data_IF_938145492031
#
_entry.id   IF_938145492031
#
_cell.length_a   1.000
_cell.length_b   1.000
_cell.length_c   1.000
_cell.angle_alpha   90.00
_cell.angle_beta   90.00
_cell.angle_gamma   90.00
#
_symmetry.space_group_name_H-M   'P 1'
#
loop_
_entity.id
_entity.type
_entity.pdbx_description
1 polymer ?
#
# COMPACT_ATOMS: atom_id res chain seq x y z
N UNK A 1 -5.06 -8.11 18.78
CA UNK A 1 -3.96 -8.22 17.63
C UNK A 1 -4.81 -7.79 16.38
N UNK A 2 -4.35 -7.24 15.78
CA UNK A 2 -5.07 -6.55 14.64
C UNK A 2 -5.29 -7.91 13.75
N UNK A 3 -6.57 -8.13 12.94
CA UNK A 3 -6.68 -9.10 12.48
C UNK A 3 -6.21 -8.84 10.84
N UNK A 4 -6.60 -9.65 9.90
CA UNK A 4 -5.92 -9.49 8.39
C UNK A 4 -7.18 -8.63 7.79
N UNK A 5 -8.91 -8.52 7.90
CA UNK A 5 -9.34 -7.98 7.85
C UNK A 5 -9.48 -6.57 8.16
N UNK A 6 -8.93 -5.91 9.08
CA UNK A 6 -8.32 -4.64 10.01
C UNK A 6 -7.92 -4.05 8.87
N UNK A 7 -6.82 -4.61 8.17
CA UNK A 7 -6.07 -4.13 7.57
C UNK A 7 -6.45 -4.04 6.16
N UNK A 8 -7.21 -5.12 5.53
CA UNK A 8 -7.95 -4.40 4.51
C UNK A 8 -8.92 -3.17 4.18
N UNK A 9 -9.82 -3.43 5.27
CA UNK A 9 -10.27 -1.99 5.77
C UNK A 9 -9.47 -1.00 5.61
N UNK A 10 -8.43 -0.67 6.69
CA UNK A 10 -7.70 0.55 6.71
C UNK A 10 -7.54 1.17 5.27
N UNK A 11 -7.04 0.03 4.24
CA UNK A 11 -6.89 0.51 3.28
C UNK A 11 -7.90 1.02 2.35
N UNK A 12 -9.16 0.20 2.29
CA UNK A 12 -9.68 0.51 1.91
C UNK A 12 -10.50 2.10 2.04
N UNK A 13 -10.65 2.16 3.59
CA UNK A 13 -11.04 4.14 3.68
C UNK A 13 -9.45 4.62 3.30
N UNK A 14 -8.20 4.55 3.40
CA UNK A 14 -7.09 5.38 3.13
C UNK A 14 -7.16 5.63 1.23
N UNK A 15 -7.85 4.27 0.22
CA UNK A 15 -7.82 4.26 -0.95
C UNK A 15 -8.94 5.14 -1.59
N UNK A 16 -10.16 5.63 -0.64
CA UNK A 16 -11.28 6.19 -0.18
C UNK A 16 -10.87 7.45 -0.33
N UNK A 17 -10.33 7.81 0.54
CA UNK A 17 -9.86 9.56 1.40
C UNK A 17 -9.15 9.77 0.06
N UNK A 18 -7.82 8.81 -0.61
CA UNK A 18 -6.64 9.47 -1.74
C UNK A 18 -8.26 9.80 -2.57
N UNK A 19 -8.95 9.24 -3.20
CA UNK A 19 -9.55 9.60 -4.75
C UNK A 19 -10.38 10.67 -3.97
N UNK A 20 -10.81 11.15 -2.91
CA UNK A 20 -10.96 12.60 -2.98
C UNK A 20 -10.22 13.74 -2.55
N UNK A 21 -8.79 13.26 -2.70
CA UNK A 21 -7.75 14.55 -2.78
C UNK A 21 -7.49 15.07 -4.23
N UNK A 22 -7.81 16.44 -4.28
CA UNK A 22 -6.68 16.23 -5.92
C UNK A 22 -5.68 16.58 -6.30
N UNK A 23 -4.93 16.80 -4.85
CA UNK A 23 -3.31 16.90 -5.06
C UNK A 23 -2.90 15.07 -5.26
N UNK A 24 -3.03 14.57 -4.60
CA UNK A 24 -3.42 13.12 -4.58
C UNK A 24 -3.81 12.37 -6.58
N UNK A 25 -4.81 12.65 -6.54
CA UNK A 25 -5.16 12.63 -8.50
C UNK A 25 -3.93 13.20 -9.32
N UNK A 26 -3.51 14.33 -8.91
CA UNK A 26 -2.88 14.86 -9.81
C UNK A 26 -1.22 14.58 -9.60
N UNK A 27 -0.53 13.84 -8.64
CA UNK A 27 0.34 12.94 -8.77
C UNK A 27 0.27 11.70 -9.25
N UNK A 28 -0.88 11.11 -9.19
CA UNK A 28 -1.24 9.71 -9.73
C UNK A 28 -1.62 9.42 -11.13
N UNK A 29 -1.56 10.55 -11.67
CA UNK A 29 -2.35 10.79 -12.98
C UNK A 29 -1.85 9.75 -14.32
N UNK A 30 -0.63 9.69 -14.39
CA UNK A 30 0.62 9.04 -15.30
C UNK A 30 0.47 8.11 -14.34
N UNK A 31 0.27 7.71 -13.56
CA UNK A 31 0.32 6.31 -13.05
C UNK A 31 -0.03 5.09 -13.25
N UNK A 32 0.52 4.47 -14.23
CA UNK A 32 -0.63 2.36 -14.52
C UNK A 32 0.81 1.30 -13.98
N UNK A 33 0.23 1.84 -11.99
CA UNK A 33 0.60 0.38 -11.64
C UNK A 33 0.14 0.05 -10.62
N UNK A 34 0.36 -1.46 -10.36
CA UNK A 34 -0.02 -2.21 -9.77
C UNK A 34 0.45 -2.70 -7.98
N UNK A 35 0.08 -2.54 -7.17
CA UNK A 35 1.05 -2.82 -6.09
C UNK A 35 0.54 -4.42 -5.22
N UNK A 36 0.81 -5.42 -5.31
CA UNK A 36 0.60 -6.29 -4.49
C UNK A 36 1.37 -6.22 -3.09
N UNK A 37 -0.07 -6.15 -2.04
CA UNK A 37 0.19 -6.52 -0.57
C UNK A 37 0.02 -8.00 -0.63
N UNK A 38 0.74 -8.77 0.24
CA UNK A 38 0.98 -9.88 1.18
C UNK A 38 1.65 -10.01 2.58
N UNK A 39 0.47 -9.67 3.46
CA UNK A 39 0.43 -9.91 4.80
C UNK A 39 0.46 -11.31 5.21
N UNK A 40 1.79 -11.86 6.21
CA UNK A 40 2.19 -12.97 6.41
C UNK A 40 1.02 -13.85 7.04
N UNK A 41 0.11 -12.82 7.78
CA UNK A 41 -0.89 -13.42 9.18
C UNK A 41 -2.43 -12.98 7.97
N UNK A 42 -2.64 -12.43 7.08
CA UNK A 42 -4.10 -12.67 6.09
C UNK A 42 -3.44 -12.96 4.84
N UNK A 43 -5.06 -12.65 4.15
CA UNK A 43 -5.35 -12.59 2.88
C UNK A 43 -3.97 -11.77 1.59
N UNK A 44 -4.19 -12.08 0.68
CA UNK A 44 -3.21 -10.79 -0.08
C UNK A 44 -4.40 -10.07 -0.31
N UNK A 45 -4.07 -8.80 -0.64
CA UNK A 45 -4.68 -8.19 -1.63
C UNK A 45 -3.72 -7.24 -2.69
N UNK A 46 -4.45 -6.49 -3.55
CA UNK A 46 -4.08 -5.84 -4.64
C UNK A 46 -4.29 -4.65 -4.71
N UNK A 47 -3.96 -3.16 -4.62
CA UNK A 47 -3.76 -1.94 -5.06
C UNK A 47 -3.40 -1.46 -6.24
N UNK A 48 -4.68 -1.13 -7.12
CA UNK A 48 -4.51 -0.77 -8.48
C UNK A 48 -4.72 0.84 -9.02
N UNK A 49 -3.36 1.42 -9.52
CA UNK A 49 -3.80 2.34 -10.10
C UNK A 49 -3.19 3.49 -11.24
N UNK A 50 -4.61 3.50 -11.71
CA UNK A 50 -4.20 4.05 -13.12
C UNK A 50 -5.23 4.91 -13.25
N UNK A 51 -5.10 6.01 -14.36
CA UNK A 51 -6.41 7.30 -14.49
C UNK A 51 -6.29 8.53 -13.68
N UNK A 52 -5.37 8.43 -12.49
CA UNK A 52 -5.07 8.88 -10.92
C UNK A 52 -6.16 8.45 -10.10
N UNK A 53 -6.96 6.89 -10.17
CA UNK A 53 -7.41 6.42 -9.18
C UNK A 53 -7.03 5.39 -8.59
N UNK A 54 -6.85 4.97 -7.42
CA UNK A 54 -6.65 4.30 -6.52
C UNK A 54 -8.01 3.16 -6.45
N UNK A 55 -7.79 2.15 -6.42
CA UNK A 55 -8.20 0.45 -6.42
C UNK A 55 -8.17 -0.59 -6.04
N UNK A 56 -8.91 -0.47 -4.86
CA UNK A 56 -8.21 -2.36 -4.31
C UNK A 56 -9.17 -3.38 -4.53
N UNK A 57 -8.50 -4.66 -4.49
CA UNK A 57 -8.90 -6.09 -4.79
C UNK A 57 -8.46 -6.84 -3.71
N UNK A 58 -9.34 -8.04 -3.29
CA UNK A 58 -8.42 -9.35 -3.22
C UNK A 58 -7.72 -10.35 -3.71
N UNK A 59 -6.66 -10.86 -3.43
CA UNK A 59 -6.28 -11.98 -3.59
C UNK A 59 -4.44 -11.41 -4.63
N UNK A 60 -4.46 -12.31 -5.59
CA UNK A 60 -3.06 -12.15 -6.19
C UNK A 60 -3.51 -11.25 -7.57
N UNK A 61 -2.20 -11.11 -7.82
CA UNK A 61 -2.12 -10.10 -9.01
C UNK A 61 -0.82 -11.01 -10.22
N UNK A 62 -0.97 -11.31 -11.19
CA UNK A 62 -0.22 -12.13 -11.95
C UNK A 62 1.02 -11.32 -12.18
N UNK A 63 1.02 -10.19 -12.67
CA UNK A 63 2.13 -9.64 -12.97
C UNK A 63 2.07 -7.70 -11.96
N UNK A 64 2.06 -7.91 -10.81
CA UNK A 64 2.86 -6.72 -10.25
C UNK A 64 4.01 -6.10 -10.47
N UNK A 65 3.46 -4.55 -10.27
CA UNK A 65 5.22 -3.66 -10.35
C UNK A 65 5.51 -3.84 -9.66
N UNK A 66 5.11 -3.96 -8.21
CA UNK A 66 5.88 -4.37 -6.87
C UNK A 66 4.76 -4.97 -5.99
N UNK A 67 6.03 -6.24 -4.91
CA UNK A 67 5.02 -7.01 -4.27
C UNK A 67 5.62 -6.23 -3.16
N UNK A 68 5.05 -6.27 -1.70
CA UNK A 68 5.32 -6.09 -0.32
C UNK A 68 4.78 -7.18 0.55
N UNK A 69 6.02 -7.31 1.59
CA UNK A 69 5.48 -8.49 2.45
C UNK A 69 5.58 -8.29 3.77
N UNK A 70 5.14 -8.52 4.07
CA UNK A 70 4.71 -7.78 6.03
C UNK A 70 3.76 -8.33 6.71
N UNK A 71 3.89 -8.46 8.31
CA UNK A 71 3.03 -8.41 9.00
C UNK A 71 1.83 -7.59 8.86
N UNK A 72 0.30 -7.79 9.02
CA UNK A 72 -0.66 -6.98 8.56
C UNK A 72 -0.60 -5.87 9.44
N UNK A 73 -0.12 -6.07 10.70
CA UNK A 73 0.28 -5.01 12.11
C UNK A 73 1.29 -3.96 10.81
N UNK A 74 2.56 -4.42 10.35
CA UNK A 74 3.73 -3.70 10.54
C UNK A 74 3.31 -3.03 9.02
N UNK A 75 2.37 -3.52 8.30
CA UNK A 75 1.63 -2.53 6.88
C UNK A 75 0.92 -1.49 7.65
N UNK A 76 -0.13 -1.77 8.33
CA UNK A 76 -0.94 -0.77 8.96
C UNK A 76 -0.05 0.18 9.59
N UNK A 77 1.01 -0.31 10.46
CA UNK A 77 1.69 0.82 11.39
C UNK A 77 2.56 1.72 10.58
N UNK A 78 3.25 1.14 9.04
CA UNK A 78 3.93 2.02 8.04
C UNK A 78 3.08 2.51 7.16
N UNK A 79 1.61 2.46 7.12
CA UNK A 79 0.69 3.58 5.80
C UNK A 79 0.00 4.65 7.39
N UNK A 80 0.32 4.42 8.56
CA UNK A 80 -0.56 5.51 9.58
C UNK A 80 0.84 6.19 10.04
N UNK A 81 2.68 5.89 9.69
CA UNK A 81 3.30 6.63 9.45
C UNK A 81 3.88 6.25 11.10
N UNK A 82 3.94 5.34 12.07
CA UNK A 82 4.17 4.74 13.33
C UNK A 82 5.18 4.02 12.94
N UNK A 83 5.38 3.26 11.89
CA UNK A 83 6.56 2.80 11.84
C UNK A 83 7.13 3.17 10.76
N UNK A 84 8.67 3.35 10.45
CA UNK A 84 9.34 3.55 9.03
C UNK A 84 9.84 2.58 8.37
N UNK A 85 9.21 3.05 6.53
CA UNK A 85 9.40 1.62 6.01
C UNK A 85 10.12 1.44 5.63
N UNK A 86 11.49 2.41 5.68
CA UNK A 86 12.93 2.39 5.29
C UNK A 86 13.66 1.55 6.28
N UNK A 87 13.25 1.78 7.44
CA UNK A 87 14.63 0.97 8.79
C UNK A 87 13.42 -0.62 8.30
N UNK A 88 12.28 -0.63 8.08
CA UNK A 88 11.22 -1.99 8.27
C UNK A 88 12.07 -2.40 7.06
N UNK A 89 12.33 -2.28 5.94
CA UNK A 89 12.99 -2.78 4.94
C UNK A 89 14.75 -3.62 5.48
N UNK A 90 15.14 -2.64 6.25
CA UNK A 90 16.25 -2.93 6.63
C UNK A 90 16.80 -3.69 7.65
N UNK A 91 15.68 -3.77 8.24
CA UNK A 91 15.60 -4.77 9.41
C UNK A 91 14.98 -6.29 9.13
N UNK A 92 14.34 -6.67 7.59
CA UNK A 92 13.49 -7.40 7.31
C UNK A 92 12.76 -7.70 7.67
N UNK A 93 11.63 -6.97 8.24
CA UNK A 93 10.42 -6.82 8.74
C UNK A 93 9.45 -6.90 7.27
N UNK A 94 9.96 -5.79 6.24
CA UNK A 94 9.55 -5.37 5.33
C UNK A 94 10.57 -5.86 3.87
N UNK A 95 9.57 -6.90 3.32
CA UNK A 95 10.33 -7.13 2.10
C UNK A 95 9.68 -6.51 0.37
N UNK A 96 10.29 -5.92 0.04
CA UNK A 96 9.99 -5.75 -1.50
C UNK A 96 10.77 -5.87 -2.25
N UNK A 97 9.65 -6.30 -2.98
CA UNK A 97 10.47 -6.81 -5.20
C UNK A 97 9.52 -6.29 -6.21
N UNK A 98 10.75 -5.97 -7.43
CA UNK A 98 10.06 -5.09 -7.68
C UNK A 98 10.63 -3.48 -7.87
N UNK A 99 9.76 -3.04 -8.28
CA UNK A 99 9.76 -1.09 -8.44
C UNK A 99 9.49 -0.56 -6.89
N UNK A 100 10.51 -0.65 -6.39
CA UNK A 100 10.83 -0.15 -5.11
C UNK A 100 10.55 1.23 -4.58
N UNK A 101 11.44 1.86 -5.86
CA UNK A 101 11.08 3.52 -5.71
C UNK A 101 9.49 3.89 -5.90
N UNK A 102 8.68 3.03 -6.67
CA UNK A 102 7.28 3.23 -7.07
C UNK A 102 6.29 2.69 -5.44
N UNK A 103 7.08 2.31 -4.67
CA UNK A 103 6.55 1.87 -3.35
C UNK A 103 6.72 2.81 -2.17
N UNK A 104 8.19 3.90 -2.25
CA UNK A 104 8.24 4.30 -1.29
C UNK A 104 7.22 5.73 -2.20
N UNK A 105 7.00 5.73 -3.10
CA UNK A 105 6.26 7.31 -3.26
C UNK A 105 4.74 6.91 -2.76
N UNK A 106 4.16 5.72 -3.44
CA UNK A 106 2.97 5.17 -2.83
C UNK A 106 2.86 5.34 -1.26
N UNK A 107 4.53 5.07 -0.44
CA UNK A 107 4.22 4.95 0.86
C UNK A 107 3.73 6.44 1.36
N UNK A 108 4.37 7.47 0.71
CA UNK A 108 4.23 8.79 1.01
C UNK A 108 3.16 9.36 0.93
N UNK A 109 2.29 8.83 -0.77
CA UNK A 109 0.82 8.97 -0.36
C UNK A 109 -0.36 8.48 0.63
N UNK A 110 -0.24 7.27 0.49
CA UNK A 110 -0.66 6.76 2.05
C UNK A 110 -1.05 7.08 3.11
N UNK A 111 0.21 7.55 3.55
CA UNK A 111 0.44 8.56 4.94
C UNK A 111 0.43 9.68 5.26
N UNK A 112 0.39 10.78 3.72
CA UNK A 112 -0.51 11.79 3.73
C UNK A 112 -1.81 12.02 3.76
N UNK A 113 -2.92 10.65 3.42
CA UNK A 113 -4.09 10.70 3.05
C UNK A 113 -4.80 9.59 4.58
N UNK A 114 -3.32 9.14 4.96
CA UNK A 114 -3.84 8.39 6.82
C UNK A 114 -3.99 9.83 7.92
N UNK A 115 -3.10 10.49 7.78
CA UNK A 115 -3.19 11.40 8.97
C UNK A 115 -4.73 12.13 8.80
#
# INVERSE_FOLDING_TARGET
MMSGEDVYNLFEVIVSRANERQEVKSKITNWDKVFQFKPSDSEAFVLHIANGELKLSKGLHPNPSATIEASSQDLASIVKGELDAVKAFFSGRLKIKGDVFATQELNNILKAVST
#
